data_IF_213216138687
#
_entry.id   IF_213216138687
#
_cell.length_a   1.000
_cell.length_b   1.000
_cell.length_c   1.000
_cell.angle_alpha   90.00
_cell.angle_beta   90.00
_cell.angle_gamma   90.00
#
_symmetry.space_group_name_H-M   'P 1'
#
loop_
_entity.id
_entity.type
_entity.pdbx_description
1 polymer ?
#
# COMPACT_ATOMS: atom_id res chain seq x y z
N UNK A 1 40.86 28.97 -10.33
CA UNK A 1 40.40 30.11 -11.40
C UNK A 1 40.86 30.02 -12.78
N UNK A 2 42.37 29.02 -12.73
CA UNK A 2 42.40 28.17 -13.71
C UNK A 2 41.52 27.11 -14.09
N UNK A 3 41.53 26.34 -13.53
CA UNK A 3 40.54 25.56 -14.11
C UNK A 3 39.12 25.18 -14.36
N UNK A 4 38.30 26.42 -13.94
CA UNK A 4 37.16 26.70 -14.10
C UNK A 4 37.32 27.14 -15.72
N UNK A 5 38.51 28.25 -16.27
CA UNK A 5 38.66 28.85 -17.64
C UNK A 5 38.86 27.65 -18.06
N UNK A 6 39.09 26.29 -17.55
CA UNK A 6 39.61 25.27 -18.88
C UNK A 6 38.38 24.59 -19.23
N UNK A 7 37.68 24.85 -18.09
CA UNK A 7 36.18 23.42 -18.33
C UNK A 7 35.24 24.34 -19.30
N UNK A 8 35.33 25.94 -19.14
CA UNK A 8 34.62 26.90 -20.41
C UNK A 8 34.96 26.75 -21.32
N UNK A 9 36.10 26.75 -21.86
CA UNK A 9 37.24 26.52 -23.10
C UNK A 9 36.89 25.27 -23.89
N UNK A 10 36.31 24.33 -23.39
CA UNK A 10 35.83 23.07 -23.82
C UNK A 10 34.43 22.66 -23.65
N UNK A 11 33.26 23.84 -24.01
CA UNK A 11 32.19 23.14 -23.59
C UNK A 11 31.62 22.01 -23.62
N UNK A 12 31.75 21.52 -25.11
CA UNK A 12 30.88 20.52 -26.05
C UNK A 12 31.39 19.26 -24.86
N UNK A 13 32.77 19.26 -24.48
CA UNK A 13 33.38 17.85 -24.01
C UNK A 13 32.76 17.86 -22.04
N UNK A 14 32.59 18.94 -21.80
CA UNK A 14 32.25 19.45 -20.33
C UNK A 14 31.01 19.03 -20.30
N UNK A 15 29.75 18.91 -21.27
CA UNK A 15 28.50 19.08 -21.07
C UNK A 15 28.55 17.35 -21.75
N UNK A 16 29.70 16.97 -22.11
CA UNK A 16 28.84 15.56 -22.54
C UNK A 16 29.77 14.59 -21.30
N UNK A 17 30.51 14.74 -20.38
CA UNK A 17 31.14 14.31 -19.68
C UNK A 17 29.77 14.82 -18.33
N UNK A 18 29.10 15.05 -18.07
CA UNK A 18 28.12 16.12 -17.51
C UNK A 18 27.22 15.38 -17.07
N UNK A 19 26.81 15.02 -18.75
CA UNK A 19 25.33 14.35 -19.17
C UNK A 19 25.62 12.90 -18.65
N UNK A 20 26.81 12.23 -19.30
CA UNK A 20 27.47 11.11 -19.20
C UNK A 20 27.50 10.28 -17.50
N UNK A 21 28.17 10.43 -16.63
CA UNK A 21 28.39 10.50 -15.60
C UNK A 21 27.28 10.96 -15.00
N UNK A 22 26.94 12.12 -14.95
CA UNK A 22 25.36 12.50 -13.93
C UNK A 22 24.21 11.65 -14.54
N UNK A 23 24.14 11.28 -15.47
CA UNK A 23 22.90 10.33 -16.05
C UNK A 23 23.45 8.94 -15.86
N UNK A 24 24.52 8.28 -15.68
CA UNK A 24 24.55 7.44 -15.27
C UNK A 24 24.08 7.49 -13.23
N UNK A 25 24.81 8.00 -12.94
CA UNK A 25 24.29 8.16 -11.26
C UNK A 25 22.77 8.30 -11.24
N UNK A 26 22.38 9.56 -12.09
CA UNK A 26 20.71 9.48 -11.48
C UNK A 26 20.10 8.14 -12.41
N UNK A 27 20.38 7.24 -12.68
CA UNK A 27 19.74 6.01 -13.28
C UNK A 27 19.82 5.03 -11.88
N UNK A 28 21.79 4.83 -11.53
CA UNK A 28 21.51 4.30 -10.52
C UNK A 28 20.44 4.33 -9.39
N UNK A 29 20.68 5.64 -8.99
CA UNK A 29 20.09 6.47 -7.74
C UNK A 29 18.51 6.57 -7.65
N UNK A 30 17.87 6.21 -9.18
CA UNK A 30 16.22 5.35 -9.73
C UNK A 30 16.12 4.62 -9.54
N UNK A 31 16.95 3.77 -9.74
CA UNK A 31 16.82 2.20 -9.67
C UNK A 31 17.06 1.88 -8.02
N UNK A 32 17.94 2.29 -7.28
CA UNK A 32 17.48 2.14 -5.96
C UNK A 32 16.77 2.71 -5.16
N UNK A 33 16.19 3.98 -5.50
CA UNK A 33 15.54 4.66 -4.61
C UNK A 33 13.61 4.16 -4.95
N UNK A 34 13.78 3.80 -6.16
CA UNK A 34 12.31 2.99 -6.38
C UNK A 34 12.24 1.56 -5.76
N UNK A 35 13.51 0.69 -5.43
CA UNK A 35 13.31 -0.70 -5.05
C UNK A 35 12.90 -0.52 -3.37
N UNK A 36 13.95 0.60 -2.67
CA UNK A 36 13.75 1.16 -1.48
C UNK A 36 12.27 1.78 -0.83
N UNK A 37 11.69 2.80 -1.69
CA UNK A 37 10.51 3.49 -1.65
C UNK A 37 9.01 2.04 -1.70
N UNK A 38 9.45 0.95 -2.40
CA UNK A 38 8.40 0.01 -2.67
C UNK A 38 8.65 -0.98 -1.17
N UNK A 39 9.60 -0.94 -1.25
CA UNK A 39 10.28 -2.15 0.34
C UNK A 39 9.64 -1.18 1.61
N UNK A 40 9.77 -0.02 1.70
CA UNK A 40 9.24 0.85 2.61
C UNK A 40 7.35 0.59 2.68
N UNK A 41 7.00 0.85 1.33
CA UNK A 41 5.17 0.55 1.32
C UNK A 41 4.46 -0.90 1.61
N UNK A 42 5.61 -1.92 1.76
CA UNK A 42 4.71 -3.15 2.10
C UNK A 42 5.19 -3.27 3.68
N UNK A 43 6.09 -2.57 4.54
CA UNK A 43 6.44 -2.47 5.95
C UNK A 43 5.11 -1.68 6.25
N UNK A 44 5.11 -0.22 5.30
CA UNK A 44 4.05 0.31 6.05
C UNK A 44 2.85 -0.25 6.49
N UNK A 45 1.92 -0.89 5.09
CA UNK A 45 0.91 -1.55 4.70
C UNK A 45 1.31 -2.40 5.81
N UNK A 46 1.71 -3.64 5.84
CA UNK A 46 1.69 -4.81 7.07
C UNK A 46 1.79 -4.37 7.61
N UNK A 47 2.91 -4.28 8.22
CA UNK A 47 3.18 -3.51 10.03
C UNK A 47 2.72 -2.55 10.83
N UNK A 48 2.12 -1.76 9.94
CA UNK A 48 2.04 -0.33 10.73
C UNK A 48 0.07 -0.20 10.82
N UNK A 49 -0.64 -0.71 9.22
CA UNK A 49 -2.42 0.11 8.89
C UNK A 49 -3.33 -1.31 9.58
N UNK A 50 -2.09 -2.42 9.10
CA UNK A 50 -3.39 -4.09 9.04
C UNK A 50 -2.53 -4.86 9.98
N UNK A 51 -2.95 -4.05 11.42
CA UNK A 51 -2.50 -5.32 12.48
C UNK A 51 -3.06 -6.54 12.98
N UNK A 52 -3.90 -6.93 12.27
CA UNK A 52 -4.48 -8.11 12.18
C UNK A 52 -3.56 -9.44 11.70
N UNK A 53 -3.66 -10.69 11.52
CA UNK A 53 -2.71 -11.54 10.89
C UNK A 53 -3.66 -12.16 10.10
N UNK A 54 -4.70 -12.07 9.98
CA UNK A 54 -5.57 -12.76 9.36
C UNK A 54 -7.32 -12.41 8.70
N UNK A 55 -7.86 -12.55 7.67
CA UNK A 55 -9.21 -11.98 7.41
C UNK A 55 -9.91 -12.89 6.46
N UNK A 56 -11.10 -13.09 6.89
CA UNK A 56 -12.14 -13.98 6.30
C UNK A 56 -13.18 -13.15 5.35
N UNK A 57 -13.56 -13.19 4.54
CA UNK A 57 -14.71 -13.03 4.04
C UNK A 57 -15.99 -14.18 3.32
N UNK A 58 -17.19 -13.98 3.89
CA UNK A 58 -17.93 -15.15 4.00
C UNK A 58 -19.45 -14.36 3.97
N UNK A 59 -20.58 -15.35 3.29
CA UNK A 59 -21.88 -14.72 3.06
C UNK A 59 -22.40 -14.66 4.54
N UNK A 60 -22.98 -14.21 4.74
CA UNK A 60 -23.54 -13.28 5.62
C UNK A 60 -24.91 -14.38 6.93
N UNK A 61 -25.30 -15.44 6.17
CA UNK A 61 -25.65 -16.49 6.50
C UNK A 61 -24.83 -17.44 7.55
N UNK A 62 -23.17 -17.39 7.20
CA UNK A 62 -22.28 -18.05 7.57
C UNK A 62 -21.33 -17.80 8.87
N UNK A 63 -22.48 -16.26 9.26
CA UNK A 63 -21.46 -15.40 10.26
C UNK A 63 -21.29 -16.51 11.76
N UNK A 64 -22.69 -17.19 11.81
CA UNK A 64 -22.83 -17.86 13.36
C UNK A 64 -21.78 -18.85 13.07
N UNK A 65 -21.79 -19.55 11.88
CA UNK A 65 -20.46 -21.04 11.76
C UNK A 65 -19.24 -20.45 12.06
N UNK A 66 -18.99 -19.17 11.23
CA UNK A 66 -17.45 -18.69 11.41
C UNK A 66 -16.84 -18.23 12.98
N UNK A 67 -18.20 -17.46 13.59
CA UNK A 67 -17.94 -17.14 14.71
C UNK A 67 -18.09 -18.33 15.90
N UNK A 68 -18.51 -19.60 15.97
CA UNK A 68 -18.38 -20.28 16.71
C UNK A 68 -16.39 -20.83 16.23
N UNK A 69 -16.52 -21.41 15.20
CA UNK A 69 -15.25 -21.60 14.76
C UNK A 69 -14.20 -20.73 15.50
N UNK A 70 -14.19 -19.36 15.47
CA UNK A 70 -12.87 -18.69 16.28
C UNK A 70 -12.80 -18.16 17.59
N UNK A 71 -14.55 -18.59 18.39
CA UNK A 71 -14.57 -18.67 19.74
C UNK A 71 -13.99 -19.57 20.29
N UNK A 72 -13.69 -20.81 19.93
CA UNK A 72 -12.58 -21.80 20.40
C UNK A 72 -11.27 -21.78 20.32
N UNK A 73 -10.73 -20.05 19.41
CA UNK A 73 -9.68 -20.22 19.46
C UNK A 73 -9.15 -18.99 20.69
N UNK A 74 -7.68 -19.28 20.61
CA UNK A 74 -7.07 -18.31 21.89
C UNK A 74 -6.89 -17.08 21.89
N UNK A 75 -7.14 -16.22 20.51
CA UNK A 75 -6.48 -15.81 19.76
C UNK A 75 -8.05 -14.35 20.27
N UNK A 76 -7.98 -13.03 19.56
CA UNK A 76 -9.18 -11.85 19.20
C UNK A 76 -9.59 -11.87 17.74
N UNK A 77 -10.71 -11.94 17.57
CA UNK A 77 -11.15 -11.18 16.18
C UNK A 77 -12.27 -10.02 16.88
N UNK A 78 -12.94 -9.46 15.22
CA UNK A 78 -13.65 -8.58 15.40
C UNK A 78 -14.08 -8.71 13.98
N UNK A 79 -15.53 -9.05 14.15
CA UNK A 79 -16.39 -9.21 12.79
C UNK A 79 -17.42 -7.58 12.10
N UNK A 80 -17.32 -7.80 11.37
CA UNK A 80 -17.83 -6.29 10.24
C UNK A 80 -18.26 -6.86 8.93
N UNK A 81 -18.88 -5.47 8.18
CA UNK A 81 -19.16 -5.66 6.83
C UNK A 81 -17.80 -5.48 5.86
N UNK A 82 -17.26 -6.34 5.10
CA UNK A 82 -16.49 -5.79 3.79
C UNK A 82 -17.02 -5.88 2.26
N UNK A 83 -17.14 -4.66 1.25
CA UNK A 83 -17.23 -4.79 0.16
C UNK A 83 -16.59 -4.36 -0.68
N UNK A 84 -16.40 -4.65 -2.10
CA UNK A 84 -15.96 -3.49 -3.19
C UNK A 84 -16.93 -2.71 -3.27
N UNK A 85 -17.24 -1.30 -3.63
CA UNK A 85 -17.99 -0.31 -3.58
C UNK A 85 -17.26 0.52 -4.77
N UNK A 86 -18.14 1.33 -5.87
CA UNK A 86 -17.87 2.12 -6.46
C UNK A 86 -18.59 3.56 -5.31
N UNK A 87 -17.54 4.55 -5.25
CA UNK A 87 -17.10 5.37 -4.20
C UNK A 87 -17.49 6.90 -4.99
N UNK A 88 -18.39 7.69 -5.22
CA UNK A 88 -18.62 8.74 -5.58
C UNK A 88 -18.15 9.97 -5.33
N UNK A 89 -17.79 10.95 -5.87
CA UNK A 89 -18.02 12.39 -5.27
C UNK A 89 -17.77 13.53 -6.66
N UNK A 90 -18.09 15.13 -5.89
CA UNK A 90 -18.07 15.92 -7.04
C UNK A 90 -17.43 16.11 -8.71
N UNK A 91 -16.44 15.47 -7.98
CA UNK A 91 -14.85 14.91 -9.17
C UNK A 91 -15.13 13.90 -9.98
N UNK A 92 -15.53 12.84 -9.58
CA UNK A 92 -16.18 11.63 -10.51
C UNK A 92 -16.19 10.04 -9.35
N UNK A 93 -15.86 8.93 -10.33
CA UNK A 93 -16.32 7.57 -9.42
C UNK A 93 -15.16 7.14 -9.50
N UNK A 94 -14.70 6.08 -8.13
CA UNK A 94 -14.04 4.88 -7.89
C UNK A 94 -14.70 3.52 -7.55
N UNK A 95 -14.18 2.26 -7.63
CA UNK A 95 -14.27 1.46 -6.79
C UNK A 95 -13.05 1.68 -6.05
N UNK A 96 -13.52 1.05 -4.21
CA UNK A 96 -12.93 0.91 -3.47
C UNK A 96 -13.83 0.21 -2.43
N UNK A 97 -12.56 -0.99 -1.91
CA UNK A 97 -12.94 -1.42 -0.77
C UNK A 97 -13.57 -0.93 0.77
N UNK A 98 -14.44 -1.32 1.00
CA UNK A 98 -15.34 -0.68 1.83
C UNK A 98 -15.16 -1.41 3.03
N UNK A 99 -14.87 -0.75 4.48
CA UNK A 99 -14.84 -1.75 5.58
C UNK A 99 -15.20 -0.57 6.86
N UNK A 100 -16.49 -1.78 7.34
CA UNK A 100 -17.34 -1.02 7.91
C UNK A 100 -16.91 -2.23 9.49
N UNK A 101 -16.86 -1.29 10.65
CA UNK A 101 -16.24 -2.10 12.08
C UNK A 101 -16.88 -0.85 12.91
N UNK A 102 -17.05 -1.92 14.34
CA UNK A 102 -17.24 -1.32 15.73
C UNK A 102 -15.50 -0.47 15.63
N UNK A 103 -16.15 0.81 16.01
CA UNK A 103 -15.00 1.90 16.20
C UNK A 103 -14.37 1.66 17.26
N UNK A 104 -14.84 0.94 18.37
CA UNK A 104 -14.45 0.38 19.60
C UNK A 104 -13.36 -0.80 19.77
N UNK A 105 -14.04 -1.32 19.17
CA UNK A 105 -13.15 -3.02 18.75
C UNK A 105 -12.38 -3.09 17.47
N UNK A 106 -11.98 -1.85 16.68
CA UNK A 106 -11.09 -1.92 15.62
C UNK A 106 -9.86 -1.32 16.31
N UNK A 107 -9.88 -0.97 17.62
CA UNK A 107 -8.83 -0.46 17.94
C UNK A 107 -7.80 -1.69 17.85
N UNK A 108 -6.43 -2.02 17.69
CA UNK A 108 -5.48 -2.70 17.38
C UNK A 108 -5.44 -3.69 16.79
N UNK A 109 -6.43 -3.69 15.29
CA UNK A 109 -6.80 -4.40 14.07
C UNK A 109 -5.86 -3.74 13.16
N UNK A 110 -6.68 -2.06 13.27
CA UNK A 110 -6.17 -1.16 12.21
C UNK A 110 -5.59 -0.19 13.07
N UNK A 111 -4.47 0.72 12.42
CA UNK A 111 -4.28 2.06 12.61
C UNK A 111 -4.08 2.73 11.90
N UNK A 112 -5.28 3.69 11.98
CA UNK A 112 -5.46 4.62 11.02
C UNK A 112 -4.49 5.90 11.31
N UNK A 113 -3.50 5.99 10.47
CA UNK A 113 -2.72 7.23 10.66
C UNK A 113 -2.17 7.76 8.94
N UNK A 114 -2.13 9.27 9.09
CA UNK A 114 -1.03 10.17 8.26
C UNK A 114 0.32 9.98 8.72
N UNK A 115 1.24 10.45 7.84
CA UNK A 115 2.65 10.58 8.33
C UNK A 115 2.96 11.97 9.81
N UNK A 116 2.17 12.55 9.57
CA UNK A 116 1.84 13.53 10.74
C UNK A 116 1.16 12.68 12.00
N UNK A 117 0.10 12.53 11.96
CA UNK A 117 -1.34 12.13 13.23
C UNK A 117 -2.11 10.89 12.89
N UNK A 118 -1.99 10.06 13.69
CA UNK A 118 -3.01 9.14 14.14
C UNK A 118 -4.63 10.03 13.45
N UNK A 119 -5.44 8.86 13.21
CA UNK A 119 -6.66 9.49 12.65
C UNK A 119 -7.74 8.19 13.16
N UNK A 120 -8.83 8.34 13.87
CA UNK A 120 -9.22 8.20 14.68
C UNK A 120 -10.05 6.98 13.76
N UNK A 121 -10.87 5.98 14.46
CA UNK A 121 -11.99 5.29 13.35
C UNK A 121 -13.23 5.73 13.46
N UNK A 122 -13.96 6.08 12.36
CA UNK A 122 -15.15 7.08 11.62
C UNK A 122 -16.22 6.27 12.87
N UNK A 123 -17.25 7.28 12.66
CA UNK A 123 -18.30 6.91 13.64
C UNK A 123 -19.50 7.06 13.45
N UNK A 124 -20.79 6.80 13.03
CA UNK A 124 -21.98 7.14 12.65
C UNK A 124 -21.97 7.29 10.73
N UNK A 125 -22.43 8.34 10.33
CA UNK A 125 -21.83 8.42 8.94
C UNK A 125 -20.42 9.32 8.42
N UNK A 126 -19.70 9.43 9.35
CA UNK A 126 -18.12 9.52 9.27
C UNK A 126 -17.19 8.58 8.43
N UNK A 127 -16.06 8.94 7.31
CA UNK A 127 -15.75 8.12 6.45
C UNK A 127 -13.93 8.38 6.45
N UNK A 128 -13.25 7.81 6.93
CA UNK A 128 -12.00 7.71 6.55
C UNK A 128 -11.32 7.46 5.34
N UNK A 129 -10.84 7.79 4.22
CA UNK A 129 -10.56 7.30 3.04
C UNK A 129 -8.35 7.21 2.66
N UNK A 130 -8.24 6.37 1.80
CA UNK A 130 -6.81 6.14 1.67
C UNK A 130 -6.90 7.36 0.78
N UNK A 131 -5.31 7.74 1.08
CA UNK A 131 -4.44 9.09 0.00
C UNK A 131 -4.68 9.19 -1.26
N UNK A 132 -4.66 7.76 -1.79
CA UNK A 132 -4.89 7.56 -3.34
C UNK A 132 -6.27 7.68 -3.96
N UNK A 133 -7.06 7.41 -3.15
CA UNK A 133 -8.44 7.23 -3.45
C UNK A 133 -8.94 8.90 -3.46
N UNK A 134 -8.69 9.29 -1.91
CA UNK A 134 -8.73 11.06 -2.15
C UNK A 134 -8.20 11.39 -2.92
N UNK A 135 -7.30 11.74 -3.33
CA UNK A 135 -6.24 12.29 -4.74
C UNK A 135 -6.96 12.19 -5.79
N UNK A 136 -7.72 10.78 -6.12
CA UNK A 136 -8.26 10.60 -7.60
C UNK A 136 -9.67 11.09 -7.56
N UNK A 137 -10.50 11.44 -6.44
CA UNK A 137 -11.78 11.74 -6.39
C UNK A 137 -11.36 13.09 -6.10
N UNK A 138 -10.72 14.14 -6.01
CA UNK A 138 -10.58 15.34 -5.39
C UNK A 138 -11.27 15.67 -4.11
N UNK A 139 -10.83 15.02 -3.18
CA UNK A 139 -11.43 14.81 -1.84
C UNK A 139 -10.95 15.23 -0.91
N UNK A 140 -11.03 15.92 0.71
CA UNK A 140 -10.08 16.05 1.62
C UNK A 140 -10.84 15.96 2.89
N UNK A 141 -10.43 15.84 4.55
CA UNK A 141 -11.33 16.09 5.09
C UNK A 141 -12.09 17.68 5.19
N UNK A 142 -13.48 17.57 5.43
CA UNK A 142 -14.87 18.08 5.69
C UNK A 142 -15.28 17.69 4.35
N UNK A 143 -14.99 17.19 3.01
CA UNK A 143 -15.52 17.07 1.98
C UNK A 143 -16.87 15.75 2.24
N UNK A 144 -17.73 15.34 1.34
CA UNK A 144 -18.68 14.27 0.62
C UNK A 144 -17.97 13.31 -0.15
N UNK A 145 -18.34 12.12 0.10
CA UNK A 145 -18.43 11.03 -0.51
C UNK A 145 -19.52 10.58 -0.33
N UNK A 146 -20.23 9.42 -1.27
CA UNK A 146 -21.05 8.85 -1.65
C UNK A 146 -20.79 7.47 -1.66
N UNK A 147 -21.26 6.51 -1.00
CA UNK A 147 -21.41 4.79 -1.32
C UNK A 147 -22.54 4.18 -1.82
N UNK A 148 -22.34 3.41 -2.92
CA UNK A 148 -23.86 2.39 -3.13
C UNK A 148 -23.94 1.53 -2.34
N UNK A 149 -25.05 1.01 -2.05
CA UNK A 149 -25.22 0.30 -1.03
C UNK A 149 -26.25 -0.42 -2.38
N UNK A 150 -26.36 -1.53 -2.73
CA UNK A 150 -27.10 -2.00 -3.86
C UNK A 150 -28.25 -0.83 -4.34
N UNK A 151 -28.14 -0.23 -4.76
CA UNK A 151 -28.45 1.16 -5.49
C UNK A 151 -28.88 2.33 -4.85
N UNK A 152 -28.70 2.40 -3.76
CA UNK A 152 -29.25 3.21 -2.67
C UNK A 152 -27.53 3.82 -2.28
N UNK A 153 -27.69 5.23 -2.52
CA UNK A 153 -26.76 6.76 -2.16
C UNK A 153 -26.40 6.87 -0.67
N UNK A 154 -25.46 6.88 0.03
CA UNK A 154 -25.79 6.84 1.56
C UNK A 154 -24.39 7.65 1.41
N UNK A 155 -24.49 9.15 2.06
CA UNK A 155 -23.65 10.17 1.65
C UNK A 155 -22.31 10.15 3.02
N UNK A 156 -21.71 10.14 3.00
CA UNK A 156 -20.64 10.44 3.81
C UNK A 156 -19.62 11.69 4.35
N UNK A 157 -19.33 11.86 5.14
CA UNK A 157 -18.29 12.69 5.77
C UNK A 157 -16.47 12.40 5.90
N UNK A 158 -16.22 13.16 5.22
CA UNK A 158 -14.72 12.60 4.93
C UNK A 158 -13.82 13.36 6.42
N UNK A 159 -13.35 12.49 7.24
CA UNK A 159 -12.69 13.19 8.98
C UNK A 159 -11.56 12.77 8.60
N UNK A 160 -10.99 11.99 7.31
CA UNK A 160 -9.43 11.67 7.65
C UNK A 160 -8.89 11.23 6.37
N UNK A 161 -7.85 11.57 5.73
CA UNK A 161 -7.01 10.48 5.11
C UNK A 161 -6.18 9.48 5.42
N UNK A 162 -6.06 8.79 5.26
CA UNK A 162 -5.19 8.08 5.88
C UNK A 162 -3.87 7.66 5.20
N UNK A 163 -2.78 6.98 4.91
CA UNK A 163 -1.97 6.52 4.26
C UNK A 163 -1.76 5.14 3.91
N UNK A 164 -2.50 4.82 2.98
CA UNK A 164 -3.11 3.20 2.73
C UNK A 164 -2.40 2.95 0.86
N UNK A 165 -1.34 2.79 1.05
CA UNK A 165 -0.52 2.84 -0.20
C UNK A 165 -1.24 1.28 -1.25
N UNK A 166 -1.29 0.04 -1.06
CA UNK A 166 -2.15 -0.70 -1.76
C UNK A 166 -3.75 -0.95 -1.96
N UNK A 167 -4.23 -0.97 -2.95
CA UNK A 167 -5.50 -0.54 -3.23
C UNK A 167 -6.34 0.91 -3.00
N UNK A 168 -7.58 0.90 -3.14
CA UNK A 168 -8.51 2.11 -2.75
C UNK A 168 -9.23 1.29 -1.35
N UNK A 169 -9.05 2.25 -0.33
CA UNK A 169 -10.34 1.96 0.86
C UNK A 169 -10.57 3.01 1.33
N UNK A 170 -11.89 2.37 1.97
CA UNK A 170 -12.81 3.67 2.54
C UNK A 170 -13.55 2.88 4.08
N UNK A 171 -13.02 3.39 5.13
CA UNK A 171 -13.40 2.51 6.66
C UNK A 171 -14.34 3.41 7.01
N UNK A 172 -15.63 3.20 7.26
CA UNK A 172 -16.31 3.72 8.13
C UNK A 172 -17.44 3.00 9.56
N UNK A 173 -18.54 3.51 10.09
CA UNK A 173 -18.56 2.46 11.19
C UNK A 173 -19.53 1.96 10.79
N UNK A 174 -19.59 0.31 11.19
CA UNK A 174 -21.08 -0.32 11.59
C UNK A 174 -22.20 0.17 11.19
N UNK A 175 -22.38 1.05 11.94
CA UNK A 175 -23.50 1.91 12.41
C UNK A 175 -24.46 2.26 11.66
N UNK A 176 -23.65 2.85 10.48
CA UNK A 176 -24.08 3.23 9.03
C UNK A 176 -24.12 2.10 8.26
N UNK A 177 -23.87 1.07 8.20
CA UNK A 177 -24.42 -0.16 7.12
C UNK A 177 -25.85 -0.63 7.56
N UNK A 178 -26.85 -0.70 7.16
CA UNK A 178 -28.15 -0.73 7.31
C UNK A 178 -28.49 -2.52 7.48
N UNK A 179 -28.52 -2.73 8.76
CA UNK A 179 -29.41 -4.42 9.23
C UNK A 179 -28.94 -5.54 8.33
N UNK A 180 -27.58 -5.45 7.76
CA UNK A 180 -26.66 -6.26 6.99
C UNK A 180 -25.93 -7.20 8.21
N UNK A 181 -26.02 -8.46 8.33
CA UNK A 181 -25.45 -9.57 9.32
C UNK A 181 -23.43 -9.27 8.97
N UNK A 182 -22.74 -9.53 9.57
CA UNK A 182 -21.19 -9.22 9.56
C UNK A 182 -20.99 -10.47 7.83
N UNK A 183 -20.07 -9.91 7.01
CA UNK A 183 -19.87 -10.77 6.27
C UNK A 183 -18.18 -10.98 6.17
N UNK A 184 -17.41 -10.02 7.26
CA UNK A 184 -15.92 -10.60 7.43
C UNK A 184 -15.40 -10.45 8.46
N UNK A 185 -14.41 -11.49 8.69
CA UNK A 185 -14.02 -11.22 10.24
C UNK A 185 -12.17 -10.90 9.99
N UNK A 186 -11.81 -10.42 10.81
CA UNK A 186 -9.95 -10.21 11.06
C UNK A 186 -10.06 -10.64 12.38
N UNK A 187 -8.40 -11.22 12.46
CA UNK A 187 -8.32 -12.50 13.30
C UNK A 187 -7.05 -12.26 13.71
N UNK A 188 -6.71 -11.89 14.96
CA UNK A 188 -5.51 -11.79 15.68
C UNK A 188 -5.14 -13.59 16.58
N UNK A 189 -3.94 -13.73 15.77
CA UNK A 189 -3.00 -15.04 16.31
C UNK A 189 -3.28 -14.71 18.00
N UNK A 190 -3.38 -16.29 18.67
CA UNK A 190 -2.98 -16.55 19.65
C UNK A 190 -1.68 -17.19 20.03
N UNK A 191 -0.87 -16.35 21.11
CA UNK A 191 0.39 -17.15 21.24
C UNK A 191 0.77 -18.77 21.17
N UNK A 192 0.10 -19.06 21.14
CA UNK A 192 0.11 -21.09 21.17
C UNK A 192 -1.05 -21.51 19.50
N UNK A 193 -1.18 -21.02 18.69
CA UNK A 193 -2.05 -21.26 17.48
C UNK A 193 -1.47 -21.05 16.55
N UNK A 194 -1.34 -21.80 15.25
CA UNK A 194 -1.06 -21.67 14.00
C UNK A 194 -2.44 -20.77 12.98
N UNK A 195 -1.60 -19.49 12.89
CA UNK A 195 -2.50 -18.74 11.59
C UNK A 195 -2.86 -19.84 10.82
N UNK A 196 -1.92 -20.40 10.18
CA UNK A 196 -2.37 -21.50 8.71
C UNK A 196 -3.37 -22.24 9.20
N UNK A 197 -3.72 -22.96 10.51
CA UNK A 197 -4.15 -23.66 10.68
C UNK A 197 -5.63 -23.22 10.53
N UNK A 198 -5.88 -21.93 11.60
CA UNK A 198 -7.05 -21.09 11.44
C UNK A 198 -7.64 -21.04 10.23
N UNK A 199 -6.52 -20.47 9.31
CA UNK A 199 -6.88 -20.23 8.24
C UNK A 199 -7.98 -20.83 6.95
N UNK A 200 -7.20 -22.38 7.31
CA UNK A 200 -7.33 -23.90 6.54
C UNK A 200 -8.69 -24.02 7.15
N UNK A 201 -8.65 -23.68 8.35
CA UNK A 201 -10.29 -24.34 9.27
C UNK A 201 -11.28 -23.56 8.66
N UNK A 202 -10.85 -22.30 8.76
CA UNK A 202 -11.93 -21.22 8.04
C UNK A 202 -12.49 -21.53 6.37
N UNK A 203 -11.26 -21.94 5.38
CA UNK A 203 -11.52 -22.12 4.24
C UNK A 203 -12.62 -23.32 4.23
N UNK A 204 -12.91 -24.58 4.97
CA UNK A 204 -13.58 -25.60 5.40
C UNK A 204 -14.94 -25.04 5.38
N UNK A 205 -15.21 -24.19 6.13
CA UNK A 205 -16.60 -23.37 6.77
C UNK A 205 -17.04 -23.28 4.98
N UNK A 206 -18.49 -23.78 4.95
CA UNK A 206 -19.67 -23.59 3.79
C UNK A 206 -19.66 -22.21 3.56
N UNK A 207 -19.72 -21.19 3.03
CA UNK A 207 -20.16 -20.17 2.64
C UNK A 207 -18.71 -18.49 2.95
N UNK A 208 -17.65 -19.57 3.42
CA UNK A 208 -16.53 -18.70 3.12
C UNK A 208 -15.81 -18.71 2.00
N UNK A 209 -15.54 -17.55 1.19
CA UNK A 209 -15.50 -17.29 0.24
C UNK A 209 -13.89 -17.13 -0.22
N UNK A 210 -13.21 -16.24 0.61
CA UNK A 210 -11.88 -15.55 0.80
C UNK A 210 -11.21 -16.16 2.50
N UNK A 211 -10.09 -16.64 2.49
CA UNK A 211 -9.02 -15.97 3.65
C UNK A 211 -7.53 -15.77 3.10
N UNK A 212 -7.58 -14.50 3.92
CA UNK A 212 -6.08 -13.71 3.86
C UNK A 212 -5.70 -14.06 5.13
N UNK A 213 -4.03 -15.03 4.42
CA UNK A 213 -3.09 -13.92 5.77
C UNK A 213 -1.90 -13.30 5.07
N UNK A 214 -1.94 -12.39 6.50
CA UNK A 214 -1.21 -11.20 6.44
C UNK A 214 0.57 -11.34 5.74
N UNK A 215 0.72 -12.40 6.12
CA UNK A 215 2.18 -13.15 6.08
C UNK A 215 2.70 -13.65 4.64
N UNK A 216 1.34 -13.88 4.10
CA UNK A 216 1.27 -14.61 2.95
C UNK A 216 0.84 -13.50 1.72
N UNK A 217 0.44 -12.64 1.86
CA UNK A 217 0.11 -11.54 1.29
C UNK A 217 1.49 -10.86 1.30
N UNK A 218 1.92 -10.42 2.36
CA UNK A 218 3.28 -10.02 2.16
C UNK A 218 4.20 -10.77 1.30
N UNK A 219 4.65 -12.15 1.40
CA UNK A 219 4.97 -12.80 1.11
C UNK A 219 4.74 -12.92 -0.54
N UNK A 220 3.93 -13.01 -1.41
CA UNK A 220 3.54 -12.74 -2.31
C UNK A 220 3.91 -11.21 -3.05
N UNK A 221 3.85 -10.23 -2.41
CA UNK A 221 3.93 -8.71 -2.81
C UNK A 221 5.47 -9.27 -2.64
N UNK A 222 5.99 -9.61 -1.69
CA UNK A 222 7.43 -9.64 -1.84
C UNK A 222 8.60 -10.01 -3.14
N UNK A 223 7.86 -11.46 -3.04
CA UNK A 223 8.27 -12.14 -4.35
C UNK A 223 8.05 -11.89 -6.07
N UNK A 224 6.90 -10.83 -5.73
CA UNK A 224 6.71 -9.83 -7.26
C UNK A 224 7.81 -8.97 -7.48
N UNK A 225 8.02 -8.35 -6.29
CA UNK A 225 9.24 -7.36 -6.00
C UNK A 225 10.47 -7.79 -6.65
N UNK A 226 10.71 -8.89 -5.92
CA UNK A 226 12.17 -9.77 -6.18
C UNK A 226 12.52 -9.52 -7.38
N UNK A 227 11.46 -9.53 -8.95
CA UNK A 227 11.79 -9.88 -10.13
C UNK A 227 11.82 -8.14 -10.60
N UNK A 228 11.81 -6.86 -9.79
CA UNK A 228 12.37 -6.00 -9.85
C UNK A 228 13.73 -5.68 -9.55
N UNK A 229 14.22 -6.54 -8.62
CA UNK A 229 15.44 -6.36 -8.23
C UNK A 229 16.86 -6.79 -9.09
N UNK A 230 16.33 -8.25 -10.33
CA UNK A 230 17.17 -7.97 -11.55
C UNK A 230 16.81 -6.90 -12.08
N UNK A 231 16.07 -6.64 -12.72
CA UNK A 231 15.57 -5.05 -13.39
C UNK A 231 17.20 -4.25 -12.76
N UNK A 232 16.84 -3.94 -11.46
CA UNK A 232 17.71 -2.81 -10.81
C UNK A 232 18.90 -3.13 -11.06
N UNK A 233 19.35 -4.16 -11.29
CA UNK A 233 21.25 -5.03 -11.11
C UNK A 233 21.53 -4.40 -12.84
N UNK A 234 20.44 -5.26 -13.55
CA UNK A 234 20.97 -4.84 -14.94
C UNK A 234 20.99 -3.28 -15.08
N UNK A 235 20.18 -2.35 -15.13
CA UNK A 235 20.32 -0.78 -15.09
C UNK A 235 21.58 -0.45 -14.38
N UNK A 236 21.79 -0.95 -13.14
CA UNK A 236 23.16 -0.70 -12.34
C UNK A 236 24.49 -0.97 -12.79
N UNK A 237 24.71 -2.12 -13.81
CA UNK A 237 25.37 -3.05 -14.56
C UNK A 237 25.69 -2.07 -15.71
N UNK A 238 24.93 -1.88 -16.46
CA UNK A 238 24.93 -0.92 -17.64
C UNK A 238 25.23 0.47 -17.02
N UNK A 239 24.70 1.00 -16.14
CA UNK A 239 24.95 2.80 -15.69
C UNK A 239 26.66 2.72 -15.75
N UNK A 240 26.98 1.80 -14.68
CA UNK A 240 28.23 1.71 -14.73
C UNK A 240 29.36 1.42 -15.23
N UNK A 241 28.85 0.35 -16.45
CA UNK A 241 29.82 -0.31 -17.62
C UNK A 241 29.55 1.31 -18.98
N UNK A 242 28.86 2.06 -18.67
CA UNK A 242 28.84 3.11 -19.48
C UNK A 242 29.50 4.10 -19.04
N UNK A 243 29.59 4.57 -17.32
CA UNK A 243 30.58 5.32 -16.45
C UNK A 243 31.59 5.36 -17.09
N UNK A 244 32.07 3.58 -16.80
CA UNK A 244 33.64 3.56 -16.98
C UNK A 244 34.03 3.93 -18.34
N UNK A 245 33.48 3.13 -19.48
CA UNK A 245 33.54 3.75 -20.87
C UNK A 245 33.57 5.63 -21.39
N UNK A 246 33.14 6.90 -20.80
CA UNK A 246 32.69 7.94 -20.53
C UNK A 246 34.25 7.86 -19.94
N UNK A 247 34.66 7.48 -18.78
CA UNK A 247 36.04 7.85 -17.97
C UNK A 247 36.97 7.34 -18.47
N UNK A 248 37.03 6.18 -19.49
CA UNK A 248 37.78 5.86 -19.64
C UNK A 248 38.33 6.64 -21.29
N UNK A 249 37.68 6.90 -22.07
CA UNK A 249 37.63 7.83 -23.54
C UNK A 249 38.05 8.93 -23.29
N UNK A 250 37.46 9.71 -21.75
CA UNK A 250 38.01 11.28 -21.49
C UNK A 250 39.80 11.16 -20.94
N UNK A 251 39.95 9.89 -20.41
CA UNK A 251 41.60 9.24 -19.66
C UNK A 251 42.29 9.51 -21.04
N UNK A 252 42.13 9.28 -22.51
CA UNK A 252 42.55 9.28 -23.51
C UNK A 252 42.75 9.89 -24.30
N UNK A 253 41.51 10.88 -23.85
CA UNK A 253 41.75 12.28 -24.95
C UNK A 253 42.56 13.07 -24.21
N UNK A 254 42.63 12.86 -22.49
CA UNK A 254 43.64 14.14 -22.02
C UNK A 254 45.38 13.67 -22.26
N UNK A 255 45.24 12.08 -22.44
CA UNK A 255 46.60 11.73 -22.71
C UNK A 255 47.18 12.40 -23.60
N UNK A 256 46.68 12.03 -25.11
CA UNK A 256 46.93 12.50 -26.18
C UNK A 256 47.09 13.96 -26.60
N UNK A 257 46.54 14.72 -25.44
CA UNK A 257 46.30 16.53 -25.64
C UNK A 257 47.29 16.90 -25.30
N UNK A 258 48.52 16.31 -24.37
CA UNK A 258 49.56 16.38 -23.93
C UNK A 258 50.82 15.89 -24.33
N UNK A 259 50.69 14.97 -25.31
CA UNK A 259 52.14 14.68 -26.17
C UNK A 259 52.11 16.02 -27.14
#
# INVERSE_FOLDING_TARGET
KVTIRNAFRYKKRMVMMLLGIGGCTALMVTGLGIRDSVAHILDYQYDEIMLYDASATYDSDSADSVEEFLDDRSGGYITGYQDTMTVSSGSGEKDANVIALNAQESEGYFDLHDSKEEIPYPTGYEAVVSSKLASQLGVSAGDRIFLNFDGDSVGYTVTGVCDNFVNHYVYISEESVSDDAPNAAYIMQGEQEDIQATAAGLRAIDGVSYVSVIEQERALMENSMSSMDYIVVVVVLFAGALAFVVLYNLTNINIIERM
#
